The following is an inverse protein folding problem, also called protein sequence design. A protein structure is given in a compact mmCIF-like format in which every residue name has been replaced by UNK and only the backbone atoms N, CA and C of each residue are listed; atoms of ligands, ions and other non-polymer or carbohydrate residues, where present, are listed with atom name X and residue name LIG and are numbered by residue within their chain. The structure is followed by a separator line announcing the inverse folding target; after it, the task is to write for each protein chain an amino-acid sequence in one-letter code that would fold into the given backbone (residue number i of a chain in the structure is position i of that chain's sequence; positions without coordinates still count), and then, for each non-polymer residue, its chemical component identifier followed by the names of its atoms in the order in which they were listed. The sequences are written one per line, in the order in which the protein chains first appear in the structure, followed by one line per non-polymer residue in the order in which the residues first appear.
data_IF_439784750599
#
_entry.id   IF_439784750599
#
_cell.length_a   1.000
_cell.length_b   1.000
_cell.length_c   1.000
_cell.angle_alpha   90.00
_cell.angle_beta   90.00
_cell.angle_gamma   90.00
#
_symmetry.space_group_name_H-M   'P 1'
#
loop_
_entity.id
_entity.type
_entity.pdbx_description
1 polymer ?
#
# COMPACT_ATOMS: atom_id res chain seq x y z
N UNK A 1 4.36 -7.04 15.32
CA UNK A 1 5.33 -5.88 14.17
C UNK A 1 5.11 -3.73 14.14
N UNK A 2 3.63 -3.81 13.90
CA UNK A 2 2.95 -2.39 13.92
C UNK A 2 3.34 -1.66 15.22
N UNK A 3 3.34 -2.37 16.67
CA UNK A 3 3.34 -1.80 17.97
C UNK A 3 4.97 -1.25 18.22
N UNK A 4 5.71 -2.56 17.81
CA UNK A 4 6.99 -1.71 17.89
C UNK A 4 7.81 -1.21 17.12
N UNK A 5 6.95 -0.93 15.72
CA UNK A 5 7.72 -0.55 15.05
C UNK A 5 7.62 1.39 15.39
N UNK A 6 6.01 1.40 16.21
CA UNK A 6 5.77 2.82 16.56
C UNK A 6 6.66 3.71 17.35
N UNK A 7 7.47 2.83 18.27
CA UNK A 7 8.76 3.25 19.39
C UNK A 7 9.86 4.16 18.25
N UNK A 8 10.38 3.88 17.08
CA UNK A 8 11.27 4.25 16.10
C UNK A 8 10.83 5.41 15.43
N UNK A 9 9.44 5.80 14.96
CA UNK A 9 8.83 6.32 14.03
C UNK A 9 8.21 7.66 15.04
N UNK A 10 7.56 7.47 16.35
CA UNK A 10 7.28 8.61 16.80
C UNK A 10 7.48 8.57 18.56
N UNK A 11 8.34 8.07 18.65
CA UNK A 11 8.87 7.49 19.81
C UNK A 11 10.51 7.15 20.36
N UNK A 12 10.57 6.42 21.05
CA UNK A 12 12.18 6.06 21.26
C UNK A 12 12.19 4.76 20.85
N UNK A 13 12.97 4.65 20.01
CA UNK A 13 13.42 3.80 19.23
C UNK A 13 13.79 1.74 19.75
N UNK A 14 14.60 2.33 21.09
CA UNK A 14 15.15 1.25 22.20
C UNK A 14 13.87 0.56 22.52
N UNK A 15 12.42 1.28 23.43
CA UNK A 15 11.74 0.13 23.56
C UNK A 15 11.06 -0.63 22.67
N UNK A 16 11.57 -1.09 21.48
CA UNK A 16 10.96 -2.42 20.97
C UNK A 16 12.31 -3.46 21.47
N UNK A 17 13.45 -3.02 21.74
CA UNK A 17 14.80 -4.02 22.13
C UNK A 17 14.27 -3.79 23.60
N UNK A 18 14.07 -3.04 24.29
CA UNK A 18 13.90 -3.27 25.80
C UNK A 18 12.67 -4.10 26.25
N UNK A 19 11.87 -4.30 25.26
CA UNK A 19 10.20 -5.02 25.26
C UNK A 19 10.58 -6.53 24.86
N UNK A 20 11.48 -7.09 23.98
CA UNK A 20 12.30 -8.45 23.48
C UNK A 20 12.95 -8.99 24.37
N UNK A 21 13.76 -7.77 25.46
CA UNK A 21 15.13 -8.14 26.21
C UNK A 21 14.53 -8.35 27.62
N UNK A 22 13.28 -7.93 28.09
CA UNK A 22 12.70 -7.83 29.00
C UNK A 22 12.40 -9.92 29.93
N UNK A 23 12.54 -10.15 30.51
CA UNK A 23 12.19 -11.30 31.53
C UNK A 23 11.29 -11.21 32.65
N UNK A 24 11.02 -10.00 33.37
CA UNK A 24 9.82 -9.22 34.24
C UNK A 24 8.82 -9.29 33.71
N UNK A 25 7.96 -9.76 33.95
CA UNK A 25 6.17 -9.94 33.34
C UNK A 25 6.05 -8.20 33.38
N UNK A 26 5.82 -7.89 34.77
CA UNK A 26 5.32 -6.59 35.04
C UNK A 26 5.90 -4.90 34.01
N UNK A 27 7.07 -5.51 33.79
CA UNK A 27 8.10 -4.30 33.21
C UNK A 27 7.60 -4.63 31.96
N UNK A 28 7.45 -5.92 31.22
CA UNK A 28 7.38 -5.89 29.86
C UNK A 28 5.74 -5.71 29.48
N UNK A 29 4.99 -5.87 30.42
CA UNK A 29 3.32 -5.00 30.32
C UNK A 29 3.40 -3.78 30.15
N UNK A 30 4.43 -2.72 31.14
CA UNK A 30 4.46 -1.78 31.04
C UNK A 30 4.90 -1.02 29.70
N UNK A 31 5.89 -1.89 29.27
CA UNK A 31 6.54 -1.54 27.81
C UNK A 31 5.73 -1.67 26.58
N UNK A 32 4.90 -2.89 26.66
CA UNK A 32 4.34 -3.11 25.64
C UNK A 32 3.11 -2.10 25.82
N UNK A 33 2.46 -1.58 26.62
CA UNK A 33 1.35 -0.39 27.15
C UNK A 33 2.10 0.66 26.38
N UNK A 34 3.21 1.47 26.67
CA UNK A 34 3.68 2.31 26.16
C UNK A 34 3.54 2.43 24.71
N UNK A 35 4.25 0.93 24.14
CA UNK A 35 4.49 0.78 22.77
C UNK A 35 2.76 0.96 22.13
N UNK A 36 2.22 0.48 23.09
CA UNK A 36 0.31 0.03 22.60
C UNK A 36 0.13 1.78 22.11
N UNK A 37 0.21 2.72 23.04
CA UNK A 37 -0.13 3.74 23.25
C UNK A 37 0.60 4.71 22.21
N UNK A 38 1.92 4.69 21.95
CA UNK A 38 2.52 5.21 20.48
C UNK A 38 2.01 4.77 19.57
N UNK A 39 1.72 3.27 19.15
CA UNK A 39 0.99 3.53 18.38
C UNK A 39 -0.21 3.85 17.65
N UNK A 40 -1.36 3.83 19.00
CA UNK A 40 -2.68 4.46 18.63
C UNK A 40 -2.29 6.02 18.16
N UNK A 41 -1.46 6.70 18.95
CA UNK A 41 -0.66 7.95 17.91
C UNK A 41 -0.35 8.10 16.80
N UNK A 42 0.82 7.28 16.48
CA UNK A 42 1.00 6.90 15.28
C UNK A 42 0.00 6.69 14.03
N UNK A 43 -1.28 6.16 14.63
CA UNK A 43 -2.40 5.88 13.59
C UNK A 43 -3.02 7.07 13.44
N UNK A 44 -3.42 7.93 14.68
CA UNK A 44 -3.78 8.93 14.26
C UNK A 44 -3.48 9.45 13.33
N UNK A 45 -1.96 10.01 14.13
CA UNK A 45 -1.29 10.95 12.91
C UNK A 45 -1.02 11.16 11.65
N UNK A 46 -1.18 9.70 11.41
CA UNK A 46 -0.78 8.96 9.84
C UNK A 46 -2.19 9.22 9.52
N UNK A 47 -3.41 9.11 9.89
CA UNK A 47 -4.87 9.70 9.25
C UNK A 47 -4.64 11.14 9.29
N UNK A 48 -4.62 11.72 10.02
CA UNK A 48 -4.47 13.25 9.97
C UNK A 48 -3.55 13.83 8.95
N UNK A 49 -2.19 13.52 8.67
CA UNK A 49 -1.45 13.64 7.46
C UNK A 49 -1.66 13.32 6.29
N UNK A 50 -2.53 11.56 5.92
CA UNK A 50 -3.45 11.30 5.31
C UNK A 50 -4.44 12.37 4.25
N UNK A 51 -5.14 13.09 5.35
CA UNK A 51 -6.01 13.79 4.67
C UNK A 51 -5.81 14.90 4.36
N UNK A 52 -4.55 15.92 5.07
CA UNK A 52 -3.76 16.67 4.66
C UNK A 52 -3.20 16.55 3.27
N UNK A 53 -2.66 15.45 3.08
CA UNK A 53 -1.94 15.41 1.70
C UNK A 53 -3.23 14.90 0.61
N UNK A 54 -3.92 14.10 1.25
CA UNK A 54 -5.13 13.92 0.02
C UNK A 54 -5.68 15.12 -0.83
N UNK A 55 -5.91 16.16 0.20
CA UNK A 55 -6.57 17.57 0.25
C UNK A 55 -5.26 18.81 -0.90
N UNK A 56 -3.80 18.17 -1.00
CA UNK A 56 -3.44 18.87 -1.12
C UNK A 56 -3.07 18.59 -2.93
N UNK A 57 -3.10 16.84 -2.89
CA UNK A 57 -3.12 16.48 -3.98
C UNK A 57 -3.87 16.70 -4.85
N UNK A 58 -5.48 17.07 -4.74
CA UNK A 58 -6.52 16.88 -4.98
C UNK A 58 -7.02 18.45 -5.79
N UNK A 59 -6.30 19.22 -5.06
CA UNK A 59 -5.51 21.03 -5.44
C UNK A 59 -4.41 20.78 -6.82
N UNK A 60 -3.63 19.95 -6.66
CA UNK A 60 -2.80 19.80 -7.48
C UNK A 60 -3.06 19.44 -9.03
N UNK A 61 -4.38 18.11 -8.44
CA UNK A 61 -4.98 17.65 -10.04
C UNK A 61 -5.73 18.55 -10.47
N UNK A 62 -6.44 19.54 -9.74
CA UNK A 62 -7.21 20.73 -10.47
C UNK A 62 -6.83 21.72 -10.93
N UNK A 63 -5.90 22.26 -10.50
CA UNK A 63 -4.63 22.80 -11.41
C UNK A 63 -4.19 22.52 -12.45
N UNK A 64 -4.20 21.47 -12.98
CA UNK A 64 -3.63 20.23 -13.83
C UNK A 64 -4.37 20.01 -14.72
N UNK A 65 -5.47 20.30 -15.05
CA UNK A 65 -6.37 20.07 -16.06
C UNK A 65 -7.08 18.57 -15.51
N UNK A 66 -7.03 18.27 -14.71
CA UNK A 66 -7.82 16.88 -14.21
C UNK A 66 -6.86 16.02 -14.22
N UNK A 67 -5.85 16.06 -14.83
CA UNK A 67 -4.68 15.01 -14.55
C UNK A 67 -3.82 14.85 -13.17
N UNK A 68 -3.11 13.38 -13.35
CA UNK A 68 -2.24 13.26 -11.77
C UNK A 68 -0.51 13.28 -12.37
N UNK A 69 -0.49 13.98 -11.92
CA UNK A 69 1.39 14.81 -12.50
C UNK A 69 2.10 13.38 -12.43
N UNK A 70 2.72 13.35 -13.46
CA UNK A 70 3.64 12.05 -13.37
C UNK A 70 4.82 11.74 -12.33
N UNK A 71 4.92 12.71 -11.09
CA UNK A 71 5.68 12.47 -9.66
C UNK A 71 4.59 13.39 -8.53
N UNK A 72 4.28 12.96 -7.29
CA UNK A 72 3.75 14.08 -6.56
C UNK A 72 4.70 14.00 -5.15
N UNK A 73 4.84 16.06 -5.24
CA UNK A 73 6.01 16.11 -4.56
C UNK A 73 4.82 16.95 -3.45
N UNK A 74 4.95 16.76 -1.91
CA UNK A 74 4.10 17.25 -1.13
C UNK A 74 4.68 17.57 0.04
N UNK A 75 4.36 18.95 0.41
CA UNK A 75 5.00 19.08 1.51
C UNK A 75 4.58 19.90 3.04
N UNK A 76 4.68 20.54 4.34
CA UNK A 76 4.69 20.70 5.46
C UNK A 76 5.52 21.15 6.33
N UNK A 77 4.94 22.26 7.17
CA UNK A 77 5.71 22.49 8.18
C UNK A 77 5.22 21.83 9.37
N UNK A 78 3.98 21.23 9.48
CA UNK A 78 3.55 20.59 10.82
C UNK A 78 3.80 18.85 10.31
N UNK A 79 4.03 18.36 9.68
CA UNK A 79 4.46 16.83 9.27
C UNK A 79 5.49 16.32 9.86
N UNK A 80 4.78 15.39 10.25
CA UNK A 80 6.07 14.40 11.35
C UNK A 80 7.06 13.54 10.52
N UNK A 81 8.20 14.23 10.78
CA UNK A 81 8.87 13.06 9.76
C UNK A 81 9.25 11.39 10.06
N UNK A 82 9.03 11.16 11.23
CA UNK A 82 8.39 9.42 10.99
C UNK A 82 7.44 8.68 10.56
N UNK A 83 6.34 9.59 9.82
CA UNK A 83 5.43 9.03 9.51
C UNK A 83 5.37 9.48 8.10
N UNK A 84 5.70 10.51 7.43
CA UNK A 84 6.18 10.68 6.63
C UNK A 84 5.67 9.62 5.13
N UNK A 85 6.90 8.88 5.24
CA UNK A 85 7.05 7.28 4.46
C UNK A 85 6.14 6.42 4.62
N UNK A 86 5.19 6.49 5.37
CA UNK A 86 4.01 5.71 5.39
C UNK A 86 2.48 6.44 4.52
N UNK A 87 2.80 7.67 4.98
CA UNK A 87 1.44 8.48 3.90
C UNK A 87 1.87 8.28 2.63
N UNK A 88 3.15 8.72 2.16
CA UNK A 88 4.02 8.42 0.58
C UNK A 88 3.49 6.96 0.18
N UNK A 89 4.06 5.86 1.18
CA UNK A 89 3.24 4.50 0.50
C UNK A 89 2.11 4.40 0.23
N UNK A 90 1.28 4.55 1.35
CA UNK A 90 -0.37 4.65 0.58
C UNK A 90 -0.81 5.45 -1.09
N UNK A 91 -0.25 6.77 -0.56
CA UNK A 91 -0.37 7.57 -2.16
C UNK A 91 0.09 7.07 -3.05
N UNK A 92 1.18 6.57 -3.00
CA UNK A 92 1.89 5.82 -4.05
C UNK A 92 0.89 4.32 -4.72
N UNK A 93 0.59 4.09 -3.96
CA UNK A 93 -0.59 3.00 -4.28
C UNK A 93 -1.34 3.53 -5.29
N UNK A 94 -2.28 4.75 -4.60
CA UNK A 94 -3.42 5.13 -4.68
C UNK A 94 -3.53 5.44 -6.21
N UNK A 95 -3.10 6.30 -6.22
CA UNK A 95 -2.32 7.15 -7.58
C UNK A 95 -1.23 6.43 -8.07
N UNK A 96 -0.79 5.42 -8.23
CA UNK A 96 0.07 4.61 -9.16
C UNK A 96 1.47 5.89 -9.80
N UNK A 97 2.02 6.33 -8.84
CA UNK A 97 2.84 7.48 -8.89
C UNK A 97 4.11 7.76 -7.94
N UNK A 98 5.29 7.83 -8.34
CA UNK A 98 6.11 8.09 -7.44
C UNK A 98 5.97 9.31 -6.51
N UNK A 99 5.75 9.23 -5.24
CA UNK A 99 5.10 10.15 -4.13
C UNK A 99 6.61 10.46 -2.79
N UNK A 100 6.73 11.59 -3.16
CA UNK A 100 7.75 12.63 -1.68
C UNK A 100 6.92 13.40 -1.05
N UNK A 101 6.98 13.18 -0.12
CA UNK A 101 6.61 14.17 0.87
C UNK A 101 7.37 14.35 1.83
N UNK A 102 7.61 15.58 2.05
CA UNK A 102 8.62 16.71 2.84
C UNK A 102 8.02 17.38 4.33
N UNK A 103 8.53 16.82 5.36
CA UNK A 103 8.62 17.46 6.41
C UNK A 103 9.26 18.79 6.86
N UNK A 104 8.88 20.32 6.66
CA UNK A 104 10.12 21.00 6.98
C UNK A 104 9.88 21.11 8.53
N UNK A 105 10.90 21.34 9.11
CA UNK A 105 11.22 21.41 10.00
C UNK A 105 11.52 22.99 11.20
N UNK A 106 11.20 22.82 12.75
CA UNK A 106 11.62 24.53 12.77
C UNK A 106 12.66 25.15 12.58
N UNK A 107 13.86 24.33 12.01
CA UNK A 107 15.33 24.90 11.37
C UNK A 107 15.09 25.78 9.85
N UNK A 108 13.67 24.92 9.28
CA UNK A 108 14.02 25.35 8.01
C UNK A 108 14.26 24.32 6.92
N UNK A 109 14.97 23.33 7.12
CA UNK A 109 15.24 21.88 6.68
C UNK A 109 14.11 20.87 6.35
N UNK A 110 13.57 20.64 4.91
CA UNK A 110 13.05 19.64 4.76
C UNK A 110 13.55 18.15 4.53
N UNK A 111 13.05 17.23 5.13
CA UNK A 111 13.49 16.07 5.68
C UNK A 111 12.23 15.39 4.03
N UNK A 112 12.34 14.77 3.31
CA UNK A 112 12.16 14.17 2.28
C UNK A 112 11.97 12.70 2.49
N UNK A 113 11.01 11.63 2.12
CA UNK A 113 10.44 10.35 2.07
C UNK A 113 10.01 10.41 0.56
N UNK A 114 10.63 9.64 -0.23
CA UNK A 114 9.84 8.78 -1.08
C UNK A 114 9.54 7.93 -1.36
N UNK A 115 8.61 7.38 -2.32
CA UNK A 115 8.35 6.23 -2.48
C UNK A 115 7.83 5.93 -3.95
N UNK A 116 8.43 4.88 -4.75
CA UNK A 116 8.48 4.55 -6.21
C UNK A 116 7.76 3.53 -6.46
N UNK A 117 7.06 3.53 -7.59
CA UNK A 117 5.98 2.32 -8.52
C UNK A 117 7.60 1.79 -9.44
N UNK A 118 6.55 0.08 -9.80
CA UNK A 118 7.79 -0.67 -10.37
C UNK A 118 8.21 0.23 -12.06
N UNK A 119 9.48 -0.16 -12.06
CA UNK A 119 10.02 0.71 -13.48
C UNK A 119 10.22 2.06 -13.06
N UNK A 120 10.47 2.57 -12.32
CA UNK A 120 10.94 4.58 -11.79
C UNK A 120 11.90 3.79 -11.23
N UNK A 121 12.72 4.26 -11.39
CA UNK A 121 14.43 4.30 -10.32
C UNK A 121 14.63 5.23 -9.50
N UNK A 122 13.68 5.18 -8.44
CA UNK A 122 13.65 6.67 -7.52
C UNK A 122 14.92 6.88 -6.31
N UNK A 123 15.71 6.04 -6.69
CA UNK A 123 17.35 6.02 -6.05
C UNK A 123 18.20 6.97 -6.78
N UNK A 124 17.95 6.63 -8.26
CA UNK A 124 19.12 7.15 -9.19
C UNK A 124 18.58 8.58 -9.43
N UNK A 125 16.95 8.87 -9.37
CA UNK A 125 16.27 10.48 -9.63
C UNK A 125 17.19 11.04 -8.35
N UNK A 126 17.04 10.35 -7.26
CA UNK A 126 17.50 11.28 -6.00
C UNK A 126 18.85 11.62 -5.91
N UNK A 127 20.02 10.61 -6.33
CA UNK A 127 21.29 10.91 -6.37
C UNK A 127 21.41 11.73 -7.48
N UNK A 128 20.98 11.88 -8.74
CA UNK A 128 20.99 12.66 -9.98
C UNK A 128 20.71 14.42 -9.06
N UNK A 129 19.84 14.64 -8.40
CA UNK A 129 18.99 15.47 -7.66
C UNK A 129 20.60 16.02 -6.92
N UNK A 130 20.36 15.17 -6.38
CA UNK A 130 22.53 15.19 -5.41
C UNK A 130 23.29 16.46 -6.11
N UNK A 131 23.26 15.20 -7.02
CA UNK A 131 24.78 15.82 -8.02
C UNK A 131 24.11 17.53 -8.56
N UNK A 132 22.86 17.57 -9.03
CA UNK A 132 22.48 18.63 -9.61
C UNK A 132 22.48 20.25 -8.26
N UNK A 133 22.43 19.52 -7.04
CA UNK A 133 22.06 20.63 -5.78
C UNK A 133 20.88 20.75 -5.96
N UNK A 134 19.57 20.43 -6.46
CA UNK A 134 18.69 20.57 -6.04
C UNK A 134 18.20 20.25 -4.21
N UNK A 135 18.65 18.78 -4.07
CA UNK A 135 18.84 18.49 -3.04
C UNK A 135 20.05 18.92 -2.13
N UNK A 136 19.83 18.76 -0.76
CA UNK A 136 21.03 19.03 0.05
C UNK A 136 22.05 17.47 0.58
N UNK A 137 21.08 16.73 0.51
CA UNK A 137 21.92 15.24 0.72
C UNK A 137 20.54 14.36 0.13
N UNK A 138 21.20 13.08 -0.02
CA UNK A 138 19.79 11.93 -0.34
C UNK A 138 19.99 10.65 -1.12
N UNK A 139 19.91 9.97 -0.74
CA UNK A 139 19.99 8.58 -1.22
C UNK A 139 18.90 7.68 -0.97
N UNK A 140 18.68 6.16 -1.83
CA UNK A 140 17.79 5.09 -1.54
C UNK A 140 17.75 4.42 -2.22
N UNK A 141 16.78 3.09 -2.51
CA UNK A 141 17.23 2.19 -3.80
C UNK A 141 16.01 2.68 -4.98
N UNK A 142 15.40 2.02 -5.61
CA UNK A 142 14.50 2.13 -6.83
C UNK A 142 12.76 2.30 -6.13
N UNK A 143 12.81 1.65 -4.79
CA UNK A 143 11.41 1.80 -4.51
C UNK A 143 11.43 2.80 -3.60
N UNK A 144 12.33 3.19 -3.15
CA UNK A 144 12.47 3.86 -1.50
C UNK A 144 13.50 5.09 -1.71
N UNK A 145 13.37 5.96 -1.09
CA UNK A 145 14.45 7.14 -1.07
C UNK A 145 13.95 8.08 0.40
N UNK A 146 15.11 8.53 0.63
CA UNK A 146 15.19 9.73 1.60
C UNK A 146 15.71 10.86 1.43
N UNK A 147 15.99 12.22 1.40
CA UNK A 147 16.74 13.27 1.31
C UNK A 147 16.31 14.08 1.80
N UNK A 148 17.25 14.97 2.32
CA UNK A 148 17.13 16.78 2.67
C UNK A 148 17.09 17.81 1.99
N UNK A 149 16.25 18.43 1.66
CA UNK A 149 16.13 19.71 0.93
C UNK A 149 15.92 21.11 1.56
N UNK A 150 16.23 22.26 0.79
CA UNK A 150 15.88 23.73 1.16
C UNK A 150 14.56 23.68 1.00
N UNK A 151 13.87 24.08 1.79
CA UNK A 151 12.39 24.73 0.90
C UNK A 151 12.40 25.51 0.29
N UNK A 152 13.16 26.18 0.07
CA UNK A 152 13.09 27.08 -1.35
C UNK A 152 13.12 26.54 -2.76
N UNK A 153 14.20 25.25 -1.95
CA UNK A 153 14.20 24.40 -3.74
C UNK A 153 13.07 23.45 -3.80
N UNK A 154 11.93 23.33 -3.05
CA UNK A 154 11.09 22.17 -3.46
C UNK A 154 10.51 22.70 -4.80
N UNK A 155 9.53 23.59 -5.49
CA UNK A 155 9.66 23.89 -6.58
C UNK A 155 9.97 23.15 -7.98
N UNK A 156 11.48 23.79 -7.48
CA UNK A 156 12.98 23.49 -8.40
C UNK A 156 12.70 21.75 -8.38
N UNK A 157 12.54 20.87 -7.14
CA UNK A 157 12.77 19.62 -7.20
C UNK A 157 11.83 18.99 -7.71
N UNK A 158 10.71 19.29 -7.31
CA UNK A 158 9.22 19.11 -7.83
C UNK A 158 8.76 18.94 -9.75
N UNK A 159 9.71 20.15 -10.44
CA UNK A 159 9.48 19.98 -11.89
C UNK A 159 10.84 19.01 -11.99
N UNK A 160 11.80 18.71 -11.68
CA UNK A 160 12.54 18.40 -12.10
C UNK A 160 12.18 16.37 -11.77
N UNK A 161 11.66 16.41 -10.78
CA UNK A 161 11.17 15.05 -10.78
C UNK A 161 10.01 14.34 -11.84
N UNK A 162 8.93 15.80 -12.16
CA UNK A 162 8.12 15.16 -12.46
C UNK A 162 8.95 14.73 -14.27
N UNK A 163 9.61 15.48 -14.64
CA UNK A 163 10.54 15.82 -16.24
C UNK A 163 10.92 14.07 -16.04
N UNK A 164 11.62 13.89 -15.11
CA UNK A 164 12.58 12.70 -14.80
C UNK A 164 11.55 11.51 -15.25
N UNK A 165 10.11 11.66 -14.57
CA UNK A 165 9.65 10.48 -14.01
C UNK A 165 8.82 10.54 -15.48
N UNK A 166 8.72 11.58 -16.37
CA UNK A 166 7.72 11.49 -17.56
C UNK A 166 8.48 11.13 -18.55
N UNK A 167 10.01 11.19 -18.49
CA UNK A 167 10.60 10.71 -19.61
C UNK A 167 11.13 9.64 -19.70
N UNK A 168 10.43 8.57 -18.18
CA UNK A 168 10.88 7.30 -18.22
C UNK A 168 9.50 6.52 -18.50
N UNK A 169 8.40 7.31 -18.70
CA UNK A 169 7.14 6.78 -18.38
C UNK A 169 6.47 6.95 -20.24
N UNK A 170 6.95 7.73 -21.02
CA UNK A 170 7.09 7.69 -22.21
C UNK A 170 7.77 6.60 -23.03
N UNK A 171 8.96 6.43 -22.25
CA UNK A 171 9.61 4.83 -23.26
C UNK A 171 8.95 3.74 -22.76
N UNK A 172 8.01 3.76 -21.51
CA UNK A 172 7.33 2.55 -21.26
C UNK A 172 6.39 2.86 -19.66
N UNK A 173 5.01 3.21 -20.11
CA UNK A 173 4.13 3.27 -18.77
C UNK A 173 4.18 1.83 -18.26
N UNK A 174 4.14 2.61 -17.10
CA UNK A 174 4.39 1.11 -16.15
C UNK A 174 2.77 0.75 -15.67
N UNK A 175 2.52 -0.24 -16.42
CA UNK A 175 1.41 -0.88 -15.98
C UNK A 175 1.24 -1.69 -14.68
N UNK A 176 -0.19 -1.64 -14.31
CA UNK A 176 -0.02 -2.27 -12.91
C UNK A 176 -0.06 -4.04 -13.51
N UNK A 177 0.75 -4.71 -13.18
CA UNK A 177 1.09 -5.37 -13.37
C UNK A 177 0.63 -6.98 -12.43
N UNK A 178 0.19 -7.98 -12.22
CA UNK A 178 -0.09 -9.12 -11.57
C UNK A 178 0.52 -10.39 -11.75
N UNK A 179 1.71 -10.83 -11.35
CA UNK A 179 2.19 -12.18 -11.53
C UNK A 179 1.26 -13.42 -10.39
N UNK A 180 -0.21 -13.97 -11.37
CA UNK A 180 -0.85 -14.91 -10.97
C UNK A 180 -0.13 -16.42 -10.79
N UNK A 181 0.43 -17.20 -9.68
CA UNK A 181 0.39 -18.38 -10.11
C UNK A 181 -0.31 -19.47 -10.61
N UNK A 182 -1.59 -19.41 -10.79
CA UNK A 182 -2.65 -20.40 -11.50
C UNK A 182 -4.09 -19.52 -11.11
N UNK A 183 -4.64 -20.22 -12.62
CA UNK A 183 -5.85 -19.75 -12.99
C UNK A 183 -6.96 -20.92 -12.04
N UNK A 184 -7.35 -21.12 -11.12
CA UNK A 184 -7.93 -21.91 -10.46
C UNK A 184 -9.71 -21.78 -10.04
N UNK A 185 -10.58 -22.81 -10.96
CA UNK A 185 -12.06 -22.32 -9.69
C UNK A 185 -12.12 -22.89 -8.84
N UNK A 186 -13.14 -22.34 -7.97
CA UNK A 186 -13.73 -22.36 -6.55
C UNK A 186 -13.38 -23.93 -5.84
N UNK A 187 -13.83 -24.53 -6.42
CA UNK A 187 -13.92 -26.20 -6.07
C UNK A 187 -12.53 -26.83 -5.63
N UNK A 188 -11.60 -26.14 -6.20
CA UNK A 188 -10.00 -26.28 -5.92
C UNK A 188 -9.73 -25.42 -4.50
N UNK A 189 -10.70 -24.10 -4.44
CA UNK A 189 -10.33 -23.57 -3.39
C UNK A 189 -10.62 -24.36 -1.93
N UNK A 190 -9.85 -25.07 -1.44
CA UNK A 190 -10.21 -26.09 -0.48
C UNK A 190 -9.03 -25.64 1.18
N UNK A 191 -9.58 -26.08 2.37
CA UNK A 191 -9.04 -25.52 3.59
C UNK A 191 -7.53 -26.68 3.19
N UNK A 192 -7.11 -27.70 2.73
CA UNK A 192 -5.95 -28.05 2.68
C UNK A 192 -5.02 -27.65 1.70
N UNK A 193 -5.07 -26.68 0.47
CA UNK A 193 -4.87 -25.72 -0.33
C UNK A 193 -4.28 -24.48 -0.08
N UNK A 194 -4.90 -24.40 1.17
CA UNK A 194 -4.13 -22.80 1.79
C UNK A 194 -3.43 -23.47 3.32
N UNK A 195 -4.12 -24.67 4.04
CA UNK A 195 -2.58 -25.43 4.85
C UNK A 195 -1.72 -25.27 4.17
N UNK A 196 -1.60 -25.89 2.83
CA UNK A 196 -0.13 -26.31 2.31
C UNK A 196 0.57 -25.11 2.17
N UNK A 197 -0.43 -23.71 1.53
CA UNK A 197 0.21 -22.62 1.11
C UNK A 197 0.96 -21.94 2.34
N UNK A 198 0.01 -21.58 3.76
CA UNK A 198 0.75 -21.61 5.08
C UNK A 198 2.04 -22.25 5.49
N UNK A 199 2.17 -23.64 4.74
CA UNK A 199 3.10 -24.33 5.96
C UNK A 199 4.84 -23.94 4.44
N UNK A 200 4.04 -23.13 3.35
CA UNK A 200 5.19 -23.21 2.47
C UNK A 200 6.24 -21.64 2.76
N UNK A 201 5.53 -20.98 3.75
CA UNK A 201 5.33 -19.50 3.94
C UNK A 201 7.04 -19.73 5.48
N UNK A 202 7.32 -18.79 5.73
CA UNK A 202 6.87 -17.32 5.58
C UNK A 202 6.80 -16.67 4.62
N UNK A 203 6.40 -15.43 3.67
CA UNK A 203 6.00 -15.14 2.69
C UNK A 203 6.95 -13.61 2.87
N UNK A 204 7.41 -13.11 1.87
CA UNK A 204 8.02 -11.94 1.82
C UNK A 204 9.26 -11.33 0.51
N UNK A 205 9.81 -10.82 1.04
CA UNK A 205 10.51 -10.43 0.14
C UNK A 205 11.83 -11.54 -0.67
N UNK A 206 11.61 -11.91 -1.84
CA UNK A 206 12.27 -13.25 -2.91
C UNK A 206 11.10 -13.92 -2.69
N UNK A 207 10.07 -14.44 -2.07
CA UNK A 207 9.28 -15.31 -2.02
C UNK A 207 8.19 -15.15 -1.88
N UNK A 208 7.42 -14.00 -3.17
CA UNK A 208 6.19 -13.65 -2.61
C UNK A 208 5.02 -14.82 -2.59
N UNK A 209 4.18 -13.91 -2.25
CA UNK A 209 2.61 -14.84 -1.57
C UNK A 209 2.04 -15.40 -2.91
N UNK A 210 1.49 -17.07 -2.95
CA UNK A 210 0.97 -17.13 -4.15
C UNK A 210 -0.12 -16.44 -4.57
N UNK A 211 -0.74 -15.92 -5.63
CA UNK A 211 -1.70 -15.11 -6.42
C UNK A 211 -2.66 -16.09 -7.10
N UNK A 212 -3.92 -16.12 -6.96
CA UNK A 212 -4.75 -17.12 -7.76
C UNK A 212 -5.70 -15.99 -8.22
N UNK A 213 -6.23 -16.64 -9.52
CA UNK A 213 -7.39 -15.56 -10.37
C UNK A 213 -8.37 -16.75 -9.92
N UNK A 214 -9.38 -16.69 -9.52
CA UNK A 214 -10.94 -17.36 -9.72
C UNK A 214 -12.00 -16.55 -10.94
N UNK A 215 -11.76 -17.50 -12.24
CA UNK A 215 -11.88 -16.88 -13.25
C UNK A 215 -13.91 -16.61 -13.43
N UNK A 216 -14.29 -15.86 -13.95
CA UNK A 216 -15.56 -16.01 -14.72
C UNK A 216 -16.67 -16.07 -13.24
N UNK A 217 -16.86 -15.80 -12.16
CA UNK A 217 -17.43 -15.96 -10.92
C UNK A 217 -18.34 -14.60 -10.49
N UNK A 218 -19.36 -14.20 -10.26
CA UNK A 218 -20.67 -13.50 -10.03
C UNK A 218 -20.18 -13.30 -8.50
N UNK A 219 -20.12 -11.93 -7.85
CA UNK A 219 -20.57 -11.60 -7.11
C UNK A 219 -21.97 -11.67 -6.41
N UNK A 220 -21.97 -11.84 -5.35
CA UNK A 220 -23.59 -12.30 -4.30
C UNK A 220 -23.20 -12.12 -2.50
N UNK A 221 -24.51 -11.57 -2.25
CA UNK A 221 -24.18 -11.23 -0.76
C UNK A 221 -22.94 -10.10 -0.53
N UNK A 222 -23.54 -9.69 -0.98
CA UNK A 222 -22.19 -8.39 -0.67
C UNK A 222 -22.54 -7.29 0.67
N UNK A 223 -21.41 -6.83 1.39
CA UNK A 223 -21.45 -6.01 2.46
C UNK A 223 -20.73 -5.09 3.02
N UNK A 224 -20.85 -3.97 3.03
CA UNK A 224 -19.25 -3.39 3.84
C UNK A 224 -19.10 -3.27 5.20
N UNK A 225 -18.29 -3.39 5.64
CA UNK A 225 -18.07 -3.64 7.34
C UNK A 225 -16.69 -2.50 7.22
N UNK A 226 -16.23 -2.31 8.86
CA UNK A 226 -15.21 -1.54 9.47
C UNK A 226 -16.06 -0.14 9.94
N UNK A 227 -15.59 0.53 10.67
CA UNK A 227 -16.38 1.69 11.23
C UNK A 227 -16.73 3.11 10.45
N UNK A 228 -15.95 3.28 8.63
CA UNK A 228 -16.79 3.83 8.11
C UNK A 228 -16.44 3.45 6.85
N UNK A 229 -17.06 2.02 6.64
CA UNK A 229 -17.60 1.31 5.66
C UNK A 229 -16.60 0.70 5.25
N UNK A 230 -15.23 1.30 5.25
CA UNK A 230 -14.12 1.18 4.25
C UNK A 230 -13.24 -0.38 3.73
N UNK A 231 -13.93 -1.70 4.31
CA UNK A 231 -13.57 -2.75 4.07
C UNK A 231 -15.04 -3.38 3.18
N UNK A 232 -14.69 -4.61 2.24
CA UNK A 232 -15.75 -5.34 1.62
C UNK A 232 -15.61 -7.11 2.37
N UNK A 233 -16.95 -7.64 2.47
CA UNK A 233 -17.10 -8.83 2.25
C UNK A 233 -18.19 -9.38 1.31
N UNK A 234 -17.79 -10.17 0.41
CA UNK A 234 -18.87 -11.00 -0.38
C UNK A 234 -18.76 -12.44 -0.73
N UNK A 235 -19.74 -12.96 -1.15
CA UNK A 235 -19.06 -14.19 -2.09
C UNK A 235 -18.92 -14.04 -3.76
N UNK A 236 -18.42 -15.17 -3.75
CA UNK A 236 -18.47 -15.25 -5.39
C UNK A 236 -18.71 -16.99 -5.89
N UNK A 237 -19.37 -16.96 -6.70
CA UNK A 237 -20.32 -18.33 -6.93
C UNK A 237 -19.94 -18.37 -8.86
N UNK A 238 -19.32 -19.78 -9.45
CA UNK A 238 -18.08 -19.70 -10.60
C UNK A 238 -19.86 -20.71 -11.02
N UNK A 239 -21.02 -20.62 -11.04
CA UNK A 239 -22.04 -21.54 -11.48
C UNK A 239 -22.11 -22.98 -10.89
N UNK A 240 -20.78 -23.70 -10.14
CA UNK A 240 -20.85 -24.58 -9.04
C UNK A 240 -21.33 -24.56 -7.99
N UNK A 241 -21.83 -25.50 -7.05
CA UNK A 241 -22.44 -25.36 -5.83
C UNK A 241 -21.98 -25.17 -4.96
N UNK A 242 -19.93 -24.41 -5.19
CA UNK A 242 -19.95 -24.32 -3.88
C UNK A 242 -19.94 -22.53 -4.18
N UNK A 243 -19.63 -21.74 -2.85
CA UNK A 243 -19.55 -20.24 -2.70
C UNK A 243 -17.95 -19.92 -2.53
N UNK A 244 -17.36 -19.49 -2.93
CA UNK A 244 -16.08 -18.19 -1.79
C UNK A 244 -16.57 -17.27 -0.92
N UNK A 245 -16.39 -17.15 -0.34
CA UNK A 245 -16.20 -15.82 0.73
C UNK A 245 -14.66 -14.82 0.31
N UNK A 246 -14.96 -13.65 0.13
CA UNK A 246 -14.10 -12.69 -0.13
C UNK A 246 -13.86 -11.67 0.46
N UNK A 247 -12.67 -11.32 1.06
CA UNK A 247 -12.62 -9.92 1.66
C UNK A 247 -11.50 -9.07 0.84
N UNK A 248 -12.01 -7.75 1.09
CA UNK A 248 -10.97 -6.44 0.73
C UNK A 248 -11.31 -5.67 1.68
N UNK A 249 -9.89 -5.43 1.86
CA UNK A 249 -9.91 -4.34 3.21
C UNK A 249 -9.39 -3.01 2.11
N UNK A 250 -9.41 -1.38 3.27
CA UNK A 250 -9.41 -0.26 2.33
C UNK A 250 -9.95 -0.10 1.33
N UNK A 251 -11.04 0.00 0.98
CA UNK A 251 -11.68 -0.05 -0.44
C UNK A 251 -11.76 1.78 -0.45
N UNK A 252 -11.15 2.67 0.48
CA UNK A 252 -11.57 4.00 0.58
C UNK A 252 -10.55 4.58 -0.54
N UNK A 253 -11.56 5.20 -1.44
CA UNK A 253 -10.66 5.96 -2.42
C UNK A 253 -10.24 4.59 -3.73
N UNK A 254 -10.70 3.90 -3.77
CA UNK A 254 -10.29 2.50 -4.71
C UNK A 254 -11.45 2.36 -5.61
N UNK A 255 -10.67 2.00 -7.14
CA UNK A 255 -10.92 2.05 -8.27
C UNK A 255 -12.20 0.78 -8.15
N UNK A 256 -12.01 0.11 -7.11
CA UNK A 256 -13.23 -1.05 -7.44
C UNK A 256 -14.53 -0.58 -6.41
N UNK A 257 -14.52 0.45 -5.75
CA UNK A 257 -15.85 0.87 -5.57
C UNK A 257 -16.95 0.95 -6.51
N UNK A 258 -16.49 1.27 -7.59
CA UNK A 258 -17.23 1.65 -8.88
C UNK A 258 -17.65 0.49 -9.42
N UNK A 259 -16.70 -0.71 -9.38
CA UNK A 259 -16.98 -2.21 -9.80
C UNK A 259 -18.69 -2.29 -8.43
N UNK A 260 -18.09 -2.29 -7.59
CA UNK A 260 -19.33 -2.90 -6.23
C UNK A 260 -20.55 -2.19 -6.29
N UNK A 261 -20.47 -0.87 -7.05
CA UNK A 261 -22.00 0.05 -7.07
C UNK A 261 -22.37 -0.63 -8.67
N UNK A 262 -22.04 -1.84 -9.72
CA UNK A 262 -22.60 -2.11 -10.60
C UNK A 262 -22.43 -3.57 -10.89
N UNK A 263 -22.08 -4.22 -9.77
CA UNK A 263 -21.64 -5.88 -9.70
C UNK A 263 -22.91 -6.49 -10.59
N UNK A 264 -23.97 -6.58 -10.46
CA UNK A 264 -25.03 -7.27 -10.52
C UNK A 264 -25.19 -8.01 -11.59
N UNK A 265 -25.09 -9.61 -11.94
CA UNK A 265 -25.40 -10.22 -13.18
C UNK A 265 -23.66 -9.91 -13.93
N UNK A 266 -22.72 -9.18 -13.48
CA UNK A 266 -22.01 -9.54 -14.22
C UNK A 266 -20.69 -10.33 -13.90
N UNK A 267 -19.95 -11.22 -14.75
CA UNK A 267 -19.15 -11.89 -14.09
C UNK A 267 -17.79 -11.35 -14.23
N UNK A 268 -17.14 -11.71 -13.57
CA UNK A 268 -15.38 -11.18 -12.89
C UNK A 268 -14.39 -12.06 -12.95
N UNK A 269 -13.15 -11.76 -13.18
CA UNK A 269 -12.03 -12.79 -12.77
C UNK A 269 -11.46 -12.20 -11.35
N UNK A 270 -11.64 -12.74 -10.21
CA UNK A 270 -10.94 -12.50 -8.88
C UNK A 270 -9.18 -12.69 -8.84
N UNK A 271 -8.39 -11.70 -8.82
CA UNK A 271 -7.47 -11.89 -7.96
C UNK A 271 -6.99 -11.75 -6.80
N UNK A 272 -6.40 -12.97 -6.36
CA UNK A 272 -6.05 -12.95 -4.33
C UNK A 272 -5.92 -13.98 -3.88
N UNK A 273 -5.16 -13.98 -2.40
CA UNK A 273 -4.13 -14.61 -1.49
C UNK A 273 -5.15 -15.78 -1.26
N UNK A 274 -5.15 -17.53 -1.01
CA UNK A 274 -6.07 -18.04 -0.09
C UNK A 274 -5.49 -17.80 1.16
N UNK A 275 -6.99 -17.63 2.54
CA UNK A 275 -6.29 -17.72 3.84
C UNK A 275 -7.42 -18.42 4.02
N UNK A 276 -7.00 -18.79 5.85
CA UNK A 276 -8.20 -19.41 6.73
C UNK A 276 -8.57 -18.79 7.11
N UNK A 277 -10.07 -18.64 7.15
CA UNK A 277 -10.46 -18.01 8.40
C UNK A 277 -10.96 -18.57 9.54
N UNK A 278 -10.75 -18.58 10.68
CA UNK A 278 -10.59 -19.07 12.10
C UNK A 278 -11.63 -18.79 13.10
N UNK A 279 -12.53 -18.27 12.52
CA UNK A 279 -13.53 -16.98 13.47
C UNK A 279 -14.19 -18.31 13.96
N UNK A 280 -15.04 -18.33 14.89
CA UNK A 280 -15.63 -19.02 16.16
C UNK A 280 -15.30 -20.64 15.89
N UNK A 281 -13.99 -20.87 16.06
CA UNK A 281 -13.63 -22.25 16.30
C UNK A 281 -13.95 -23.09 15.36
N UNK A 282 -14.50 -22.47 13.79
CA UNK A 282 -14.64 -22.74 12.38
C UNK A 282 -13.22 -22.49 11.79
N UNK A 283 -13.31 -23.38 10.42
CA UNK A 283 -12.57 -23.02 9.93
C UNK A 283 -12.79 -22.91 8.67
N UNK A 284 -12.99 -21.78 7.72
CA UNK A 284 -13.25 -21.46 6.51
C UNK A 284 -12.18 -21.19 5.49
N UNK A 285 -12.17 -21.55 4.08
CA UNK A 285 -11.32 -21.05 3.17
C UNK A 285 -11.97 -19.26 2.60
N UNK A 286 -10.92 -18.15 2.57
CA UNK A 286 -11.51 -17.31 2.18
C UNK A 286 -10.58 -17.02 1.24
N UNK A 287 -10.87 -15.87 0.00
CA UNK A 287 -10.21 -15.07 -0.71
C UNK A 287 -9.79 -13.49 -0.49
N UNK A 288 -8.35 -13.10 -0.24
CA UNK A 288 -8.12 -11.82 0.18
C UNK A 288 -7.90 -11.00 -0.98
N UNK A 289 -8.58 -10.65 -1.54
CA UNK A 289 -8.69 -9.64 -2.83
C UNK A 289 -7.67 -8.83 -2.93
N UNK A 290 -6.77 -8.71 -4.20
CA UNK A 290 -5.97 -8.09 -4.41
C UNK A 290 -6.76 -7.06 -5.74
N UNK A 291 -7.59 -7.47 -6.76
CA UNK A 291 -8.10 -6.67 -7.87
C UNK A 291 -9.21 -7.75 -8.58
N UNK A 292 -9.64 -6.82 -9.13
CA UNK A 292 -11.05 -7.33 -10.52
C UNK A 292 -10.48 -7.34 -11.87
N UNK A 293 -10.29 -8.24 -12.37
CA UNK A 293 -10.12 -8.43 -13.81
C UNK A 293 -10.52 -8.75 -14.67
N UNK A 294 -11.08 -7.73 -15.89
CA UNK A 294 -12.49 -7.46 -16.78
C UNK A 294 -11.65 -8.23 -18.46
N UNK A 295 -10.63 -8.64 -18.33
CA UNK A 295 -9.75 -8.89 -19.48
C UNK A 295 -10.08 -10.49 -20.15
N UNK A 296 -10.33 -11.04 -20.85
CA UNK A 296 -10.67 -12.18 -21.43
C UNK A 296 -9.17 -13.05 -20.73
N UNK A 297 -8.98 -13.70 -20.01
CA UNK A 297 -7.88 -14.52 -19.35
C UNK A 297 -7.02 -15.26 -20.62
N UNK A 298 -7.49 -15.02 -22.05
CA UNK A 298 -6.45 -15.78 -23.07
C UNK A 298 -5.10 -14.96 -22.76
N UNK A 299 -4.71 -14.31 -22.50
CA UNK A 299 -3.38 -13.27 -22.49
C UNK A 299 -2.44 -13.81 -21.31
N UNK A 300 -2.93 -14.36 -20.90
CA UNK A 300 -2.14 -15.00 -19.21
C UNK A 300 -1.84 -15.95 -19.45
N UNK A 301 -1.98 -17.26 -20.24
CA UNK A 301 -1.64 -18.27 -20.45
C UNK A 301 -0.37 -18.93 -21.38
N UNK A 302 0.23 -17.67 -21.77
CA UNK A 302 1.41 -17.54 -22.94
C UNK A 302 2.60 -16.54 -22.80
N UNK A 303 2.72 -16.56 -21.62
CA UNK A 303 4.02 -15.39 -21.02
C UNK A 303 4.88 -16.37 -20.02
#
# INVERSE_FOLDING_TARGET
GPRINAGGRIGNSELGVQLLKETDESKAIDIASKLDDLNKKRRFLTAELESKIIGQIEKIISENDNEVPSALVLHGYDFHEGITGIVAGRMKETYNRPVCIIAINKNGIGKGSGRSIHGIPLGEIILEALNLNIINSGGGHDMAAGFTINPNKIDDFSEYINVKVNTVMKTEIPKISYIATSVIPISACTIELADWLERLGPWGAGMEEPKFIIPNAKITSFRRFGSNNEHASFYINDGSSKKLKVKKFNLVNNVLNKVFDNYENVNFNFLGSLTIDTWNNTKSIELMLDDIIYSDLTWFLFK
#
